data_IF_721682103755
#
_entry.id   IF_721682103755
#
_cell.length_a   1.000
_cell.length_b   1.000
_cell.length_c   1.000
_cell.angle_alpha   90.00
_cell.angle_beta   90.00
_cell.angle_gamma   90.00
#
_symmetry.space_group_name_H-M   'P 1'
#
loop_
_entity.id
_entity.type
_entity.pdbx_description
1 polymer ?
#
# COMPACT_ATOMS: atom_id res chain seq x y z
N UNK A 1 19.72 -18.06 -3.16
CA UNK A 1 18.96 -19.02 -2.63
C UNK A 1 17.91 -19.70 -3.88
N UNK A 2 17.11 -20.68 -4.09
CA UNK A 2 16.17 -20.34 -5.04
C UNK A 2 14.63 -19.28 -4.91
N UNK A 3 14.24 -19.01 -6.19
CA UNK A 3 13.09 -18.80 -6.36
C UNK A 3 12.12 -19.59 -6.07
N UNK A 4 10.82 -20.00 -5.46
CA UNK A 4 9.84 -20.93 -5.68
C UNK A 4 8.57 -20.76 -5.77
N UNK A 5 8.14 -21.60 -7.12
CA UNK A 5 6.40 -21.26 -7.49
C UNK A 5 5.40 -21.25 -5.65
N UNK A 6 4.94 -20.52 -5.67
CA UNK A 6 3.80 -20.46 -4.96
C UNK A 6 1.92 -20.41 -5.59
N UNK A 7 1.30 -21.36 -4.67
CA UNK A 7 -0.08 -21.41 -5.09
C UNK A 7 -0.55 -20.90 -4.02
N UNK A 8 -1.60 -20.19 -3.83
CA UNK A 8 -2.67 -19.98 -2.82
C UNK A 8 -3.38 -20.95 -2.92
N UNK A 9 -3.53 -21.43 -1.18
CA UNK A 9 -4.64 -22.32 -1.50
C UNK A 9 -5.53 -22.29 0.41
N UNK A 10 -6.39 -21.88 0.19
CA UNK A 10 -6.70 -21.47 1.77
C UNK A 10 -7.52 -23.04 1.95
N UNK A 11 -7.54 -23.82 3.09
CA UNK A 11 -8.48 -24.13 3.75
C UNK A 11 -9.79 -24.31 3.54
N UNK A 12 -10.99 -24.75 3.82
CA UNK A 12 -11.76 -24.50 3.67
C UNK A 12 -12.27 -24.29 5.11
N UNK A 13 -11.79 -24.77 6.31
CA UNK A 13 -12.18 -24.58 7.99
C UNK A 13 -12.03 -23.02 7.76
N UNK A 14 -11.02 -22.13 7.59
CA UNK A 14 -10.60 -21.20 7.81
C UNK A 14 -11.67 -20.29 7.08
N UNK A 15 -12.16 -20.24 6.26
CA UNK A 15 -12.83 -20.01 5.49
C UNK A 15 -14.46 -19.54 6.38
N UNK A 16 -15.07 -21.15 6.73
CA UNK A 16 -15.98 -21.57 7.47
C UNK A 16 -16.10 -20.77 8.91
N UNK A 17 -15.13 -20.92 9.27
CA UNK A 17 -14.55 -19.64 10.44
C UNK A 17 -14.68 -18.19 10.68
N UNK A 18 -13.96 -17.73 9.44
CA UNK A 18 -14.19 -16.33 8.83
C UNK A 18 -15.90 -16.59 9.16
N UNK A 19 -16.92 -16.89 8.35
CA UNK A 19 -18.41 -16.56 8.05
C UNK A 19 -19.02 -17.25 9.55
N UNK A 20 -18.36 -17.64 10.20
CA UNK A 20 -19.28 -18.23 11.39
C UNK A 20 -19.00 -16.77 12.41
N UNK A 21 -17.70 -16.67 12.48
CA UNK A 21 -17.25 -15.10 13.10
C UNK A 21 -18.06 -14.11 12.81
N UNK A 22 -18.47 -13.48 11.65
CA UNK A 22 -19.14 -12.79 10.79
C UNK A 22 -20.51 -12.88 11.42
N UNK A 23 -20.92 -13.74 11.02
CA UNK A 23 -22.46 -14.00 11.55
C UNK A 23 -22.73 -13.73 12.89
N UNK A 24 -21.63 -14.32 14.00
CA UNK A 24 -22.01 -13.47 15.20
C UNK A 24 -21.28 -12.39 15.22
N UNK A 25 -20.94 -11.60 14.71
CA UNK A 25 -21.10 -10.23 15.26
C UNK A 25 -21.45 -9.37 16.28
N UNK A 26 -21.24 -8.92 17.47
CA UNK A 26 -21.45 -8.22 18.60
C UNK A 26 -21.61 -7.06 17.99
N UNK A 27 -22.44 -6.43 17.12
CA UNK A 27 -23.01 -4.73 17.18
C UNK A 27 -22.24 -3.54 18.24
N UNK A 28 -21.63 -2.77 18.12
CA UNK A 28 -22.04 -1.79 18.82
C UNK A 28 -22.57 -0.44 18.74
N UNK A 29 -23.48 0.38 19.55
CA UNK A 29 -24.15 1.41 18.85
C UNK A 29 -23.52 2.58 18.14
N UNK A 30 -24.18 3.26 17.28
CA UNK A 30 -23.65 4.20 16.71
C UNK A 30 -24.86 5.84 17.65
N UNK A 31 -23.71 6.84 17.70
CA UNK A 31 -24.74 8.06 17.58
C UNK A 31 -25.48 8.08 16.26
N UNK A 32 -26.85 8.54 16.45
CA UNK A 32 -27.80 9.30 15.30
C UNK A 32 -27.25 10.34 14.14
N UNK A 33 -26.98 10.24 13.01
CA UNK A 33 -27.03 11.21 12.34
C UNK A 33 -25.26 12.20 12.30
N UNK A 34 -24.59 11.03 12.47
CA UNK A 34 -23.60 11.89 12.57
C UNK A 34 -22.22 10.62 11.35
N UNK A 35 -22.81 9.89 10.75
CA UNK A 35 -22.62 9.55 9.51
C UNK A 35 -21.04 8.82 10.06
N UNK A 36 -19.86 9.17 9.23
CA UNK A 36 -18.04 8.72 9.53
C UNK A 36 -17.66 9.35 10.49
N UNK A 37 -18.45 10.81 10.90
CA UNK A 37 -17.47 11.63 12.13
C UNK A 37 -16.49 10.93 13.09
N UNK A 38 -17.39 9.78 13.55
CA UNK A 38 -16.14 9.18 14.88
C UNK A 38 -15.94 7.26 14.12
N UNK A 39 -15.65 7.60 12.69
CA UNK A 39 -15.22 6.05 12.12
C UNK A 39 -16.14 5.54 11.65
N UNK A 40 -16.32 4.47 10.94
CA UNK A 40 -17.10 3.21 10.39
C UNK A 40 -18.29 3.53 11.21
N UNK A 41 -19.31 4.04 9.87
CA UNK A 41 -20.62 3.97 10.13
C UNK A 41 -21.10 2.52 9.72
N UNK A 42 -22.14 2.86 10.88
CA UNK A 42 -22.61 0.74 11.23
C UNK A 42 -23.22 0.38 10.46
N UNK A 43 -24.13 1.35 9.50
CA UNK A 43 -25.09 0.49 8.93
C UNK A 43 -24.75 -0.19 7.15
N UNK A 44 -23.41 0.78 7.05
CA UNK A 44 -22.16 -0.18 5.93
C UNK A 44 -21.80 -0.63 6.45
N UNK A 45 -21.44 -1.08 7.75
CA UNK A 45 -20.01 -2.27 7.59
C UNK A 45 -21.35 -3.13 8.28
N UNK A 46 -22.37 -2.96 8.53
CA UNK A 46 -23.57 -4.25 9.12
C UNK A 46 -23.95 -4.86 7.48
N UNK A 47 -23.98 -3.89 6.25
CA UNK A 47 -24.22 -4.85 5.20
C UNK A 47 -22.93 -5.15 4.16
N UNK A 48 -21.84 -4.35 4.62
CA UNK A 48 -20.86 -5.35 3.99
C UNK A 48 -19.86 -6.69 4.89
N UNK A 49 -20.63 -6.36 5.64
CA UNK A 49 -20.37 -7.90 6.62
C UNK A 49 -21.46 -9.13 6.72
N UNK A 50 -22.73 -8.66 5.97
CA UNK A 50 -23.89 -9.25 5.84
C UNK A 50 -23.20 -10.07 4.52
N UNK A 51 -23.19 -9.30 3.67
CA UNK A 51 -22.38 -9.47 1.43
C UNK A 51 -21.19 -10.59 2.09
N UNK A 52 -20.19 -10.02 2.93
CA UNK A 52 -19.21 -10.85 3.60
C UNK A 52 -19.57 -12.56 3.80
N UNK A 53 -20.35 -12.26 4.57
CA UNK A 53 -20.72 -13.73 5.27
C UNK A 53 -21.28 -14.29 4.19
N UNK A 54 -22.61 -14.24 3.61
CA UNK A 54 -23.01 -14.70 2.84
C UNK A 54 -23.40 -14.85 1.39
N UNK A 55 -22.58 -13.70 0.91
CA UNK A 55 -22.60 -13.55 -0.67
C UNK A 55 -21.03 -13.97 -1.34
N UNK A 56 -19.78 -12.99 -0.69
CA UNK A 56 -18.65 -13.37 -1.50
C UNK A 56 -18.22 -14.76 -1.17
N UNK A 57 -17.40 -14.76 -3.00
CA UNK A 57 -16.77 -16.25 -2.87
C UNK A 57 -15.09 -15.56 -3.05
N UNK A 58 -14.24 -15.81 -2.02
CA UNK A 58 -13.21 -16.23 -1.34
C UNK A 58 -12.75 -17.10 -2.82
N UNK A 59 -13.50 -17.90 -3.70
CA UNK A 59 -12.72 -19.33 -4.47
C UNK A 59 -12.63 -18.28 -5.64
N UNK A 60 -13.81 -17.83 -5.66
CA UNK A 60 -13.29 -16.94 -7.30
C UNK A 60 -12.32 -16.67 -6.96
N UNK A 61 -12.08 -15.18 -6.06
CA UNK A 61 -10.67 -14.57 -5.92
C UNK A 61 -9.28 -15.75 -6.18
N UNK A 62 -9.46 -16.43 -5.17
CA UNK A 62 -8.43 -17.79 -5.06
C UNK A 62 -7.54 -18.21 -6.15
N UNK A 63 -8.95 -18.85 -7.42
CA UNK A 63 -9.09 -18.69 -8.93
C UNK A 63 -8.21 -17.72 -10.10
N UNK A 64 -9.05 -16.46 -9.59
CA UNK A 64 -8.49 -15.32 -10.46
C UNK A 64 -6.85 -15.41 -9.79
N UNK A 65 -6.84 -14.94 -9.00
CA UNK A 65 -5.16 -14.95 -8.55
C UNK A 65 -4.39 -16.09 -8.93
N UNK A 66 -5.02 -17.09 -8.58
CA UNK A 66 -3.32 -18.27 -9.26
C UNK A 66 -3.57 -18.43 -10.47
N UNK A 67 -4.08 -17.16 -11.12
CA UNK A 67 -3.89 -17.21 -12.93
C UNK A 67 -2.68 -16.24 -13.13
N UNK A 68 -2.47 -15.35 -12.11
CA UNK A 68 -1.03 -15.06 -12.02
C UNK A 68 0.27 -15.63 -11.64
N UNK A 69 1.07 -15.18 -11.90
CA UNK A 69 2.43 -16.18 -11.47
C UNK A 69 3.05 -15.71 -10.13
N UNK A 70 2.65 -16.56 -9.09
CA UNK A 70 3.33 -16.40 -7.87
C UNK A 70 4.68 -17.01 -7.41
N UNK A 71 5.49 -16.44 -6.61
CA UNK A 71 7.15 -16.71 -5.95
C UNK A 71 6.99 -16.67 -4.48
N UNK A 72 7.96 -17.33 -4.08
CA UNK A 72 8.50 -16.83 -2.54
C UNK A 72 10.05 -16.75 -3.09
N UNK A 73 11.01 -16.16 -2.37
CA UNK A 73 12.11 -16.23 -2.41
C UNK A 73 12.45 -15.65 -1.05
N UNK A 74 13.49 -16.20 0.09
CA UNK A 74 14.07 -16.06 1.23
C UNK A 74 12.62 -15.52 2.11
N UNK A 75 11.42 -16.03 1.95
CA UNK A 75 9.95 -15.56 2.80
C UNK A 75 9.30 -14.45 2.02
N UNK A 76 10.03 -13.59 1.56
CA UNK A 76 9.26 -13.01 0.58
C UNK A 76 7.94 -13.49 -0.69
N UNK A 77 6.93 -13.57 -0.28
CA UNK A 77 5.87 -13.90 -1.26
C UNK A 77 5.87 -12.21 -2.52
N UNK A 78 5.92 -12.97 -4.19
CA UNK A 78 5.38 -12.00 -5.11
C UNK A 78 4.85 -12.52 -6.84
N UNK A 79 4.39 -11.25 -6.64
CA UNK A 79 3.80 -12.06 -8.25
C UNK A 79 5.00 -11.63 -9.18
N UNK A 80 5.14 -11.95 -10.42
CA UNK A 80 5.88 -11.94 -11.62
C UNK A 80 5.28 -12.06 -12.82
N UNK A 81 5.20 -11.07 -13.04
CA UNK A 81 4.54 -11.46 -14.73
C UNK A 81 5.70 -10.87 -15.67
N UNK A 82 5.85 -11.61 -16.27
CA UNK A 82 6.84 -11.34 -17.69
C UNK A 82 6.11 -10.37 -18.80
N UNK A 83 6.88 -9.37 -19.39
CA UNK A 83 6.01 -8.78 -20.70
C UNK A 83 5.98 -10.22 -21.81
N UNK A 84 4.56 -9.53 -22.53
CA UNK A 84 4.28 -10.60 -23.20
C UNK A 84 5.41 -10.75 -24.33
N UNK A 85 6.41 -9.48 -24.63
CA UNK A 85 7.22 -9.86 -26.14
C UNK A 85 8.76 -10.73 -25.64
N UNK A 86 8.83 -11.01 -24.36
CA UNK A 86 9.61 -11.43 -23.42
C UNK A 86 10.77 -11.03 -23.27
N UNK A 87 10.92 -9.34 -23.87
CA UNK A 87 12.01 -8.57 -23.26
C UNK A 87 11.37 -6.94 -22.24
N UNK A 88 10.48 -6.72 -21.36
CA UNK A 88 10.20 -5.84 -20.80
C UNK A 88 11.21 -5.01 -19.92
N UNK A 89 10.64 -4.36 -19.57
CA UNK A 89 11.61 -3.36 -18.51
C UNK A 89 11.35 -3.61 -17.26
N UNK A 90 12.44 -3.74 -16.55
CA UNK A 90 11.55 -4.55 -15.17
C UNK A 90 10.85 -3.69 -14.05
N UNK A 91 9.97 -4.03 -13.89
CA UNK A 91 9.07 -2.47 -12.69
C UNK A 91 8.66 -3.22 -11.85
N UNK A 92 9.67 -3.03 -10.71
CA UNK A 92 8.72 -3.27 -9.12
C UNK A 92 7.55 -2.28 -8.27
N UNK A 93 6.87 -2.85 -8.21
CA UNK A 93 5.66 -2.43 -7.23
C UNK A 93 5.60 -2.87 -6.01
N UNK A 94 5.54 -1.65 -4.89
CA UNK A 94 5.47 -1.96 -3.66
C UNK A 94 4.15 -0.93 -3.18
N UNK A 95 3.28 -2.05 -2.55
CA UNK A 95 2.10 -1.50 -2.04
C UNK A 95 2.34 -0.58 -0.33
N UNK A 96 0.91 -0.31 0.26
CA UNK A 96 1.82 0.16 1.79
C UNK A 96 0.16 -0.75 2.56
N UNK A 97 0.24 0.26 3.53
CA UNK A 97 -1.12 0.03 4.28
C UNK A 97 -2.41 1.01 4.18
N UNK A 98 -3.28 0.13 4.26
CA UNK A 98 -4.15 -1.15 4.24
C UNK A 98 -3.95 -1.69 3.21
N UNK A 99 -3.41 -1.68 2.60
CA UNK A 99 -3.41 -2.51 1.12
C UNK A 99 -2.60 -3.93 0.97
N UNK A 100 -2.14 -4.30 -0.44
CA UNK A 100 -1.69 -5.87 -0.31
C UNK A 100 -1.25 -5.08 -2.07
N UNK A 101 -0.51 -6.89 -2.55
CA UNK A 101 -0.06 -7.10 -3.85
C UNK A 101 -1.50 -6.50 -4.47
N UNK A 102 -2.87 -7.08 -4.12
CA UNK A 102 -4.02 -6.88 -4.62
C UNK A 102 -4.03 -5.28 -5.67
N UNK A 103 -3.68 -4.23 -4.98
CA UNK A 103 -3.97 -3.01 -5.76
C UNK A 103 -3.68 -2.61 -6.38
N UNK A 104 -2.87 -3.81 -6.95
CA UNK A 104 -2.08 -3.85 -8.85
C UNK A 104 -2.44 -4.53 -9.40
N UNK A 105 -3.16 -5.38 -9.12
CA UNK A 105 -4.03 -6.72 -9.60
C UNK A 105 -4.93 -6.04 -10.75
N UNK A 106 -5.51 -4.82 -10.69
CA UNK A 106 -6.44 -4.18 -11.98
C UNK A 106 -5.59 -3.64 -12.83
N UNK A 107 -4.23 -3.69 -12.62
CA UNK A 107 -3.34 -2.57 -13.15
C UNK A 107 -2.54 -3.65 -14.09
N UNK A 108 -2.04 -5.04 -13.39
CA UNK A 108 -1.27 -5.76 -14.43
C UNK A 108 -1.63 -6.03 -15.50
N UNK A 109 -2.91 -6.46 -16.24
CA UNK A 109 -3.01 -6.02 -17.64
C UNK A 109 -2.22 -5.42 -18.78
N UNK A 110 -2.41 -3.86 -18.34
CA UNK A 110 -1.80 -2.64 -18.74
C UNK A 110 -0.71 -2.91 -19.07
N UNK A 111 0.04 -3.60 -17.90
CA UNK A 111 1.15 -3.40 -17.87
C UNK A 111 2.49 -4.19 -19.01
N UNK A 112 1.71 -4.69 -19.98
CA UNK A 112 2.00 -6.12 -20.94
C UNK A 112 3.68 -5.45 -21.42
N UNK A 113 4.40 -4.66 -21.14
CA UNK A 113 5.53 -4.21 -21.86
C UNK A 113 6.59 -4.24 -20.78
N UNK A 114 5.95 -4.60 -19.55
CA UNK A 114 7.22 -4.83 -18.58
C UNK A 114 7.44 -6.13 -17.91
N UNK A 115 8.37 -6.36 -17.36
CA UNK A 115 8.82 -7.65 -16.66
C UNK A 115 7.92 -7.07 -15.00
N UNK A 116 6.85 -7.06 -14.56
CA UNK A 116 6.07 -6.78 -13.18
C UNK A 116 6.59 -7.60 -12.20
N UNK A 117 7.08 -7.12 -11.09
CA UNK A 117 7.09 -7.61 -9.49
C UNK A 117 6.48 -6.99 -8.69
N UNK A 118 5.86 -7.69 -8.35
CA UNK A 118 4.77 -6.84 -7.05
C UNK A 118 5.35 -8.08 -5.68
N UNK A 119 5.95 -7.80 -4.96
CA UNK A 119 6.04 -8.04 -3.62
C UNK A 119 5.25 -7.87 -2.22
N UNK A 120 4.56 -8.90 -1.84
CA UNK A 120 3.74 -8.40 -0.69
C UNK A 120 4.90 -7.88 0.58
N UNK A 121 4.81 -6.96 1.42
CA UNK A 121 5.62 -6.30 1.93
C UNK A 121 5.85 -7.02 3.25
N UNK A 122 7.47 -6.90 4.00
CA UNK A 122 6.93 -8.23 5.10
C UNK A 122 6.18 -7.85 6.02
N UNK A 123 5.36 -9.07 6.87
CA UNK A 123 4.46 -8.80 7.54
C UNK A 123 3.08 -8.79 6.95
N UNK A 124 2.83 -8.61 5.14
CA UNK A 124 1.79 -8.75 4.55
C UNK A 124 1.36 -9.85 3.85
N UNK A 125 0.33 -10.23 3.65
CA UNK A 125 -0.54 -11.65 2.65
C UNK A 125 0.68 -12.72 2.89
N UNK A 126 1.41 -13.20 1.98
CA UNK A 126 2.16 -14.21 2.14
C UNK A 126 3.47 -14.32 2.75
N UNK A 127 3.60 -12.93 3.00
CA UNK A 127 5.39 -12.50 3.55
C UNK A 127 5.59 -13.03 4.64
N UNK A 128 5.52 -13.53 5.43
CA UNK A 128 6.05 -13.64 6.96
C UNK A 128 6.03 -12.12 7.40
N UNK A 129 6.41 -12.30 8.50
CA UNK A 129 7.19 -11.15 9.67
C UNK A 129 8.05 -11.48 9.86
N UNK A 130 9.93 -11.01 9.63
CA UNK A 130 10.78 -11.82 10.51
C UNK A 130 10.95 -11.11 11.93
N UNK A 131 11.28 -12.51 12.71
CA UNK A 131 10.45 -12.14 14.72
C UNK A 131 11.88 -11.73 14.78
N UNK A 132 11.87 -10.27 14.82
CA UNK A 132 12.78 -8.90 15.10
C UNK A 132 12.37 -7.56 14.94
N UNK A 133 12.74 -6.89 15.26
CA UNK A 133 12.12 -5.45 15.36
C UNK A 133 13.51 -4.80 13.92
N UNK A 134 13.19 -3.53 13.65
CA UNK A 134 14.10 -2.87 12.47
C UNK A 134 13.98 -3.26 11.15
N UNK A 135 12.40 -4.18 10.94
CA UNK A 135 12.20 -4.24 9.32
C UNK A 135 11.57 -2.63 8.88
N UNK A 136 12.36 -1.89 8.82
CA UNK A 136 12.03 -0.74 8.23
C UNK A 136 12.02 -0.33 6.46
N UNK A 137 12.10 1.01 6.05
CA UNK A 137 12.23 1.05 5.00
C UNK A 137 13.18 0.77 4.14
N UNK A 138 14.80 1.16 5.18
CA UNK A 138 15.72 0.33 4.06
C UNK A 138 16.35 -0.89 4.90
N UNK A 139 15.68 -1.63 5.71
CA UNK A 139 15.55 -3.34 5.40
C UNK A 139 14.73 -3.68 4.02
N UNK A 140 13.46 -2.98 4.31
CA UNK A 140 12.85 -3.98 3.14
C UNK A 140 13.93 -3.76 1.69
N UNK A 141 14.04 -2.03 1.42
CA UNK A 141 14.58 -1.82 -0.15
C UNK A 141 16.06 -2.86 -0.28
N UNK A 142 16.65 -3.23 0.85
CA UNK A 142 17.85 -4.07 0.78
C UNK A 142 17.57 -4.91 0.03
N UNK A 143 16.31 -5.61 0.62
CA UNK A 143 15.52 -6.98 0.61
C UNK A 143 15.25 -7.18 -1.07
N UNK A 144 14.52 -5.93 -1.42
CA UNK A 144 13.79 -6.04 -2.34
C UNK A 144 14.58 -5.80 -3.97
N UNK A 145 15.90 -5.05 -3.64
CA UNK A 145 17.27 -5.22 -4.83
C UNK A 145 17.89 -6.12 -4.46
N UNK A 146 17.45 -6.96 -3.05
CA UNK A 146 18.12 -8.29 -3.59
C UNK A 146 17.10 -9.39 -4.21
N UNK A 147 16.41 -9.24 -4.24
CA UNK A 147 14.94 -10.20 -5.48
C UNK A 147 15.12 -9.71 -6.46
N UNK A 148 15.29 -8.76 -6.62
CA UNK A 148 15.53 -8.27 -8.65
C UNK A 148 16.70 -8.63 -8.57
N UNK A 149 18.01 -8.65 -8.19
CA UNK A 149 19.18 -9.04 -8.69
C UNK A 149 18.84 -10.49 -8.50
N UNK A 150 18.51 -11.58 -7.67
CA UNK A 150 18.01 -12.60 -8.06
C UNK A 150 17.30 -13.47 -9.11
N UNK A 151 16.47 -12.17 -9.43
CA UNK A 151 15.65 -12.37 -10.92
C UNK A 151 16.51 -12.00 -12.00
N UNK A 152 17.62 -11.70 -12.21
CA UNK A 152 18.64 -11.30 -13.05
C UNK A 152 18.43 -9.45 -13.55
N UNK A 153 17.77 -9.09 -12.49
CA UNK A 153 17.83 -7.66 -12.76
C UNK A 153 18.71 -6.64 -12.40
N UNK A 154 19.63 -6.06 -12.99
CA UNK A 154 21.16 -5.31 -12.34
C UNK A 154 20.23 -3.72 -12.74
N UNK A 155 19.43 -3.61 -13.65
CA UNK A 155 19.05 -2.17 -13.58
C UNK A 155 17.01 -2.39 -13.81
N UNK A 156 16.98 -1.54 -13.37
CA UNK A 156 15.17 -1.63 -12.95
C UNK A 156 14.41 -0.35 -12.55
N UNK A 157 13.46 -0.08 -13.36
CA UNK A 157 12.29 0.85 -12.80
C UNK A 157 11.41 0.61 -11.30
N UNK A 158 10.91 1.10 -10.72
CA UNK A 158 10.44 1.10 -8.69
C UNK A 158 9.34 2.29 -9.15
N UNK A 159 8.30 1.59 -8.56
CA UNK A 159 6.92 2.42 -8.13
C UNK A 159 6.53 2.06 -7.00
N UNK A 160 5.82 3.27 -6.17
CA UNK A 160 4.84 2.48 -4.71
C UNK A 160 4.16 3.82 -4.29
N UNK A 161 3.76 3.45 -3.41
CA UNK A 161 2.76 4.51 -2.44
C UNK A 161 2.24 4.57 -1.22
N UNK A 162 2.08 5.05 0.12
CA UNK A 162 2.06 4.88 0.89
C UNK A 162 3.69 4.11 1.77
N UNK A 163 3.49 3.24 2.26
CA UNK A 163 4.84 2.42 2.93
C UNK A 163 5.48 2.02 1.64
N UNK A 164 5.20 1.52 0.61
CA UNK A 164 5.78 1.68 -0.76
C UNK A 164 6.40 2.74 -1.36
N UNK A 165 5.80 3.32 -1.13
CA UNK A 165 6.69 5.32 -1.70
C UNK A 165 8.10 5.02 -0.49
N UNK A 166 7.65 4.66 0.55
CA UNK A 166 9.12 5.11 1.27
C UNK A 166 9.86 4.14 1.19
N UNK A 167 9.66 2.84 1.15
CA UNK A 167 10.65 1.81 0.36
C UNK A 167 10.81 2.22 -0.73
N UNK A 168 10.34 3.04 -2.12
CA UNK A 168 10.72 2.99 -2.89
C UNK A 168 11.91 4.15 -3.29
N UNK A 169 11.42 4.92 -2.15
CA UNK A 169 12.64 6.54 -2.22
C UNK A 169 14.21 5.51 -1.42
N UNK A 170 14.13 4.61 -0.54
CA UNK A 170 14.85 4.71 0.02
C UNK A 170 15.93 3.50 -1.29
N UNK A 171 15.45 2.64 -1.90
CA UNK A 171 15.77 1.44 -3.02
C UNK A 171 16.74 2.44 -3.84
N UNK A 172 15.69 3.79 -4.36
CA UNK A 172 16.51 4.92 -5.27
C UNK A 172 17.48 5.26 -4.55
N UNK A 173 17.58 5.68 -2.79
CA UNK A 173 19.11 6.43 -2.46
C UNK A 173 19.49 5.28 -2.31
N UNK A 174 19.99 4.30 -1.80
CA UNK A 174 21.01 2.95 -1.29
C UNK A 174 21.08 2.63 -3.04
N UNK A 175 20.64 2.85 -3.88
CA UNK A 175 21.02 1.86 -5.18
C UNK A 175 20.69 2.41 -6.37
N UNK A 176 21.01 3.70 -6.42
CA UNK A 176 21.03 4.74 -7.71
C UNK A 176 21.59 4.21 -9.00
N UNK A 177 22.63 3.26 -8.68
CA UNK A 177 23.44 2.63 -9.97
C UNK A 177 22.13 1.81 -11.08
N UNK A 178 21.01 0.73 -9.61
CA UNK A 178 20.11 -0.13 -10.19
C UNK A 178 18.90 0.66 -10.43
N UNK A 179 18.64 1.31 -10.23
CA UNK A 179 17.28 2.60 -9.87
C UNK A 179 17.51 3.24 -11.19
N UNK A 180 16.63 2.82 -12.54
CA UNK A 180 16.50 3.56 -13.31
C UNK A 180 15.47 5.08 -12.73
N UNK A 181 14.88 4.76 -12.86
CA UNK A 181 13.71 5.69 -12.40
C UNK A 181 13.03 5.56 -11.20
N UNK A 182 12.05 6.38 -10.26
CA UNK A 182 10.94 6.21 -9.41
C UNK A 182 9.52 6.81 -10.15
N UNK A 183 8.57 6.07 -9.40
CA UNK A 183 7.10 6.44 -9.53
C UNK A 183 6.28 6.52 -8.33
N UNK A 184 6.05 7.68 -7.95
CA UNK A 184 5.11 8.04 -6.64
C UNK A 184 4.01 8.31 -6.55
N UNK A 185 2.71 8.11 -5.94
CA UNK A 185 1.68 8.38 -5.86
C UNK A 185 1.37 9.20 -4.92
N UNK A 186 2.23 9.16 -3.68
CA UNK A 186 2.01 9.93 -2.17
C UNK A 186 3.60 9.67 -1.66
N UNK A 187 3.17 10.77 -0.77
CA UNK A 187 4.94 11.43 -0.28
C UNK A 187 4.59 10.26 1.51
N UNK A 188 5.91 9.89 1.18
CA UNK A 188 5.48 8.95 2.74
C UNK A 188 5.64 9.81 4.04
N UNK A 189 5.01 10.02 4.95
CA UNK A 189 4.97 10.79 6.40
C UNK A 189 6.75 10.95 6.82
N UNK A 190 6.88 9.88 7.26
CA UNK A 190 8.14 9.45 7.66
C UNK A 190 9.61 10.08 6.98
N UNK A 191 9.62 10.32 5.46
CA UNK A 191 10.43 10.69 4.92
C UNK A 191 10.49 12.85 3.91
N UNK A 192 9.05 12.69 4.86
CA UNK A 192 9.02 14.34 4.24
C UNK A 192 9.93 15.72 4.57
N UNK A 193 10.52 16.43 3.53
CA UNK A 193 11.21 17.17 3.72
C UNK A 193 11.11 18.03 5.13
N UNK A 194 12.47 18.50 6.26
CA UNK A 194 12.53 19.21 7.47
C UNK A 194 12.63 20.44 6.87
N UNK A 195 12.05 21.57 6.93
CA UNK A 195 11.88 22.84 6.39
C UNK A 195 11.89 23.33 7.86
N UNK A 196 12.62 24.75 7.99
CA UNK A 196 12.18 25.82 8.67
C UNK A 196 11.31 26.72 8.35
N UNK A 197 10.37 27.24 9.19
CA UNK A 197 8.94 27.63 8.88
C UNK A 197 9.70 29.43 7.78
N UNK A 198 10.68 29.79 8.49
CA UNK A 198 10.97 30.84 7.17
C UNK A 198 11.21 30.54 5.87
N UNK A 199 11.53 29.54 5.70
CA UNK A 199 12.28 29.54 4.44
C UNK A 199 10.99 28.43 3.78
N UNK A 200 9.75 28.13 4.23
CA UNK A 200 8.60 27.78 3.52
C UNK A 200 7.74 29.03 2.62
N UNK A 201 7.40 28.57 1.33
CA UNK A 201 6.61 29.27 0.55
C UNK A 201 5.57 29.82 1.47
N UNK A 202 4.19 30.31 0.70
CA UNK A 202 3.03 30.24 1.11
C UNK A 202 2.18 28.82 0.65
N UNK A 203 2.33 28.52 -0.06
CA UNK A 203 1.74 27.30 -0.66
C UNK A 203 1.83 25.95 0.14
N UNK A 204 3.61 26.08 0.42
CA UNK A 204 3.88 25.01 1.54
C UNK A 204 3.22 25.23 2.70
N UNK A 205 3.59 26.55 3.59
CA UNK A 205 2.80 26.81 4.39
C UNK A 205 1.04 26.49 4.47
N UNK A 206 0.65 26.65 3.39
CA UNK A 206 -1.13 26.01 3.40
C UNK A 206 -1.42 24.94 3.61
N UNK A 207 -0.09 24.13 2.55
CA UNK A 207 -0.04 22.55 2.25
C UNK A 207 0.50 21.53 3.59
N UNK A 208 0.78 22.40 4.92
CA UNK A 208 1.47 21.84 5.89
C UNK A 208 0.71 22.09 6.81
N UNK A 209 -0.43 23.62 6.88
CA UNK A 209 -0.99 23.56 7.80
C UNK A 209 -2.74 22.48 7.61
N UNK A 210 -2.61 22.16 6.56
CA UNK A 210 -3.78 21.28 6.12
C UNK A 210 -3.73 19.83 6.86
N UNK A 211 -2.08 19.59 6.90
CA UNK A 211 -1.64 18.40 7.20
C UNK A 211 -1.50 18.54 8.88
N UNK A 212 -1.22 19.36 9.46
CA UNK A 212 -1.64 19.40 10.97
C UNK A 212 -2.60 19.09 11.10
N UNK A 213 -3.54 20.07 10.76
CA UNK A 213 -4.89 19.64 10.85
C UNK A 213 -5.74 18.41 10.97
N UNK A 214 -5.29 17.87 9.91
CA UNK A 214 -5.62 15.77 9.39
C UNK A 214 -4.71 15.33 10.78
N UNK A 215 -3.53 15.55 10.80
CA UNK A 215 -2.68 14.79 12.18
C UNK A 215 -3.79 15.03 13.49
N UNK A 216 -4.66 16.07 13.38
CA UNK A 216 -5.04 16.12 14.85
C UNK A 216 -6.93 15.48 15.34
N UNK A 217 -7.40 14.93 13.46
CA UNK A 217 -8.49 14.27 13.25
C UNK A 217 -8.42 12.56 13.03
N UNK A 218 -7.62 12.63 12.09
CA UNK A 218 -7.25 10.92 11.98
C UNK A 218 -5.97 10.53 12.03
N UNK A 219 -5.42 10.80 13.03
CA UNK A 219 -3.70 9.97 13.02
C UNK A 219 -3.89 8.60 14.50
N UNK A 220 -5.27 8.70 14.46
CA UNK A 220 -5.50 8.01 15.77
C UNK A 220 -5.15 6.52 15.39
N UNK A 221 -5.08 6.14 14.33
CA UNK A 221 -4.82 4.58 13.74
C UNK A 221 -3.29 4.59 13.93
N UNK A 222 -3.21 5.31 13.06
CA UNK A 222 -0.69 5.14 13.40
C UNK A 222 -0.31 5.70 14.81
N UNK A 223 -1.10 6.47 15.63
CA UNK A 223 -0.69 6.93 16.78
C UNK A 223 -0.42 5.51 17.74
N UNK A 224 -1.83 4.51 17.35
CA UNK A 224 -2.18 3.28 17.79
C UNK A 224 -0.76 1.83 17.58
N UNK A 225 -0.44 2.26 16.45
CA UNK A 225 0.23 0.87 15.69
C UNK A 225 1.74 1.31 15.76
N UNK A 226 1.84 2.36 16.05
CA UNK A 226 3.37 3.09 16.19
C UNK A 226 4.21 3.14 17.37
N UNK A 227 3.29 2.22 18.65
CA UNK A 227 3.55 2.33 19.45
C UNK A 227 3.16 0.99 20.32
N UNK A 228 1.35 0.47 20.29
CA UNK A 228 1.38 -0.54 20.94
C UNK A 228 0.77 -1.77 20.12
N UNK A 229 0.82 -2.07 18.84
CA UNK A 229 0.91 -2.68 17.75
C UNK A 229 0.58 -3.83 18.27
N UNK A 230 0.80 -4.66 18.84
CA UNK A 230 0.65 -6.26 19.79
C UNK A 230 -0.30 -5.42 20.53
N UNK A 231 -1.09 -5.12 20.99
CA UNK A 231 -2.49 -4.81 21.62
C UNK A 231 -3.42 -4.37 21.04
N UNK A 232 -3.33 -3.28 19.82
CA UNK A 232 -4.73 -3.40 19.17
C UNK A 232 -4.74 -4.48 18.24
N UNK A 233 -3.63 -5.15 17.66
CA UNK A 233 -3.93 -6.87 17.06
C UNK A 233 -4.74 -7.78 17.50
N UNK A 234 -4.83 -8.49 18.78
CA UNK A 234 -5.50 -9.06 19.50
C UNK A 234 -6.87 -8.87 18.90
N UNK A 235 -7.56 -7.79 18.96
CA UNK A 235 -8.56 -7.65 18.74
C UNK A 235 -8.81 -7.73 17.23
N UNK A 236 -8.58 -6.87 16.13
CA UNK A 236 -8.68 -7.15 14.58
C UNK A 236 -8.09 -7.87 14.79
N UNK A 237 -7.36 -9.23 15.14
CA UNK A 237 -7.64 -10.56 14.72
C UNK A 237 -7.93 -11.41 14.90
N UNK A 238 -8.76 -11.51 15.95
CA UNK A 238 -9.67 -12.09 16.66
C UNK A 238 -11.11 -12.08 15.96
N UNK A 239 -11.23 -10.79 15.44
CA UNK A 239 -12.96 -10.37 15.05
C UNK A 239 -12.72 -9.89 13.30
N UNK A 240 -13.14 -10.76 12.91
CA UNK A 240 -13.15 -10.04 10.91
C UNK A 240 -14.21 -8.65 10.96
N UNK A 241 -15.45 -8.97 12.05
CA UNK A 241 -15.92 -7.48 11.78
C UNK A 241 -14.89 -6.12 12.44
N UNK A 242 -14.60 -6.70 13.38
CA UNK A 242 -13.06 -5.88 13.87
C UNK A 242 -12.19 -5.37 13.00
N UNK A 243 -12.07 -6.26 11.95
CA UNK A 243 -10.77 -6.14 11.13
C UNK A 243 -11.68 -5.05 10.03
N UNK A 244 -12.56 -5.51 9.23
CA UNK A 244 -13.21 -4.87 8.70
C UNK A 244 -13.67 -3.26 8.97
N UNK A 245 -14.10 -2.89 10.14
CA UNK A 245 -14.10 -1.62 10.68
C UNK A 245 -12.60 -0.82 10.45
N UNK A 246 -11.84 -1.28 10.84
CA UNK A 246 -10.89 -0.74 11.40
C UNK A 246 -9.75 -0.50 9.75
N UNK A 247 -10.26 -1.34 8.68
CA UNK A 247 -9.16 -1.31 7.71
C UNK A 247 -10.21 -0.88 6.83
N UNK A 248 -11.81 -0.67 6.40
CA UNK A 248 -13.10 -0.55 5.55
C UNK A 248 -12.87 1.40 5.91
N UNK A 249 -12.58 1.56 7.47
CA UNK A 249 -13.02 3.08 7.29
C UNK A 249 -11.69 4.16 6.67
N UNK A 250 -10.00 3.63 6.49
CA UNK A 250 -8.93 4.00 5.76
C UNK A 250 -9.68 4.13 4.21
N UNK A 251 -9.64 2.76 3.88
CA UNK A 251 -10.51 2.54 2.24
C UNK A 251 -11.83 3.51 2.25
N UNK A 252 -12.48 4.18 2.69
CA UNK A 252 -13.85 4.96 3.04
C UNK A 252 -12.98 6.48 3.06
N UNK A 253 -12.17 6.84 3.54
CA UNK A 253 -11.78 8.03 4.04
C UNK A 253 -10.65 8.02 2.90
N UNK A 254 -9.90 6.98 2.56
CA UNK A 254 -8.40 7.78 2.09
C UNK A 254 -8.84 7.71 0.15
N UNK A 255 -10.11 7.07 -0.58
CA UNK A 255 -10.34 6.84 -1.48
C UNK A 255 -11.03 7.88 -2.03
N UNK A 256 -11.16 8.51 -2.93
CA UNK A 256 -12.39 9.32 -3.79
C UNK A 256 -13.71 8.33 -3.68
N UNK A 257 -13.43 7.74 -4.71
CA UNK A 257 -14.40 6.13 -4.27
C UNK A 257 -14.12 5.17 -4.05
N UNK A 258 -14.79 5.09 -2.86
CA UNK A 258 -14.78 3.45 -1.94
C UNK A 258 -14.64 2.52 -2.90
N UNK A 259 -13.92 1.21 -2.96
CA UNK A 259 -14.10 0.75 -3.87
C UNK A 259 -15.19 -0.25 -3.63
N UNK A 260 -15.53 -1.29 -4.59
CA UNK A 260 -16.69 -2.54 -4.51
C UNK A 260 -16.49 -3.06 -3.44
N UNK A 261 -17.59 -3.44 -2.77
CA UNK A 261 -17.88 -4.72 -1.73
C UNK A 261 -16.42 -5.87 -1.59
N UNK A 262 -16.69 -6.40 -2.98
CA UNK A 262 -16.33 -7.66 -3.73
C UNK A 262 -14.77 -7.50 -3.51
N UNK A 263 -14.10 -5.97 -3.93
CA UNK A 263 -12.58 -6.19 -3.94
C UNK A 263 -12.54 -5.78 -2.84
N UNK A 264 -12.92 -5.01 -1.47
CA UNK A 264 -12.84 -4.78 -0.15
C UNK A 264 -12.84 -5.78 1.06
N UNK A 265 -13.80 -6.97 0.64
CA UNK A 265 -14.00 -8.18 1.07
C UNK A 265 -12.85 -9.35 0.56
N UNK A 266 -12.19 -8.87 -0.41
CA UNK A 266 -11.20 -9.39 -0.96
C UNK A 266 -9.84 -9.50 -0.32
N UNK A 267 -9.60 -8.11 0.14
CA UNK A 267 -8.96 -7.58 0.80
C UNK A 267 -8.68 -7.65 2.40
N UNK A 268 -9.59 -7.70 2.88
CA UNK A 268 -10.05 -8.31 4.30
C UNK A 268 -10.02 -9.34 4.62
N UNK A 269 -10.26 -10.50 3.45
CA UNK A 269 -10.12 -12.35 3.62
C UNK A 269 -8.24 -12.17 3.48
N UNK A 270 -7.92 -11.54 2.68
CA UNK A 270 -6.29 -11.45 2.31
C UNK A 270 -5.44 -11.36 3.99
N UNK A 271 -5.99 -10.44 4.85
CA UNK A 271 -5.28 -10.13 5.93
C UNK A 271 -5.73 -10.94 6.87
N UNK A 272 -7.49 -11.74 6.80
CA UNK A 272 -7.71 -12.63 7.87
C UNK A 272 -7.18 -13.53 7.66
N UNK A 273 -6.85 -14.32 6.30
CA UNK A 273 -6.50 -15.54 6.55
C UNK A 273 -4.97 -15.93 6.43
N UNK A 274 -4.12 -14.63 6.39
CA UNK A 274 -2.39 -14.82 6.68
C UNK A 274 -2.57 -13.89 8.12
N UNK A 275 -3.46 -13.66 8.51
CA UNK A 275 -3.46 -12.99 10.43
C UNK A 275 -2.34 -12.08 10.06
N UNK A 276 -2.34 -11.71 9.11
CA UNK A 276 -1.08 -10.53 8.90
C UNK A 276 -1.75 -8.93 9.16
N UNK A 277 -2.50 -8.32 10.02
CA UNK A 277 -3.22 -7.41 10.69
C UNK A 277 -1.93 -6.61 11.71
N UNK A 278 -1.29 -7.82 12.56
CA UNK A 278 -0.62 -7.38 14.18
C UNK A 278 0.73 -7.21 13.28
N UNK A 279 0.86 -8.08 12.29
CA UNK A 279 2.23 -7.75 11.31
C UNK A 279 2.47 -6.72 10.69
N UNK A 280 1.44 -6.74 10.16
CA UNK A 280 1.53 -5.21 9.19
C UNK A 280 2.01 -3.77 9.74
N UNK A 281 0.83 -3.38 11.29
CA UNK A 281 0.55 -2.46 12.42
C UNK A 281 2.26 -2.56 12.69
N UNK A 282 3.43 -2.92 12.25
CA UNK A 282 4.58 -2.97 13.28
C UNK A 282 5.34 -2.75 11.89
N UNK A 283 4.88 -2.33 10.90
CA UNK A 283 5.82 -1.02 10.17
C UNK A 283 5.96 0.81 10.89
N UNK A 284 4.83 0.52 11.48
CA UNK A 284 4.28 1.86 11.77
C UNK A 284 5.66 2.07 13.03
N UNK A 285 5.78 0.75 13.79
CA UNK A 285 6.76 1.39 14.95
C UNK A 285 8.37 1.27 14.53
N UNK A 286 8.26 0.15 13.44
CA UNK A 286 9.75 0.24 13.09
C UNK A 286 10.08 1.57 12.03
N UNK A 287 9.26 2.07 11.64
CA UNK A 287 9.69 3.46 10.61
C UNK A 287 9.94 4.43 11.85
N UNK A 288 9.07 4.23 12.57
CA UNK A 288 9.04 5.19 14.14
C UNK A 288 10.58 5.48 14.34
N UNK A 289 10.41 4.17 15.50
CA UNK A 289 11.81 3.45 16.50
C UNK A 289 13.21 3.18 15.97
N UNK A 290 13.18 3.09 14.38
CA UNK A 290 14.55 2.71 13.55
C UNK A 290 14.09 3.70 12.37
N UNK A 291 14.12 5.12 12.37
CA UNK A 291 14.24 5.84 11.34
C UNK A 291 14.95 5.85 10.44
N UNK A 292 14.78 6.55 9.22
CA UNK A 292 15.68 6.22 8.01
C UNK A 292 15.65 7.60 7.41
N UNK A 293 16.37 8.54 7.57
CA UNK A 293 16.99 9.85 6.69
C UNK A 293 17.36 9.49 5.37
N UNK A 294 17.04 10.03 4.23
CA UNK A 294 17.57 9.71 3.19
C UNK A 294 18.15 10.98 2.85
N UNK A 295 19.18 11.37 2.53
CA UNK A 295 19.27 13.07 1.49
C UNK A 295 18.97 12.89 0.11
N UNK A 296 19.45 13.89 -0.45
CA UNK A 296 18.50 14.42 -2.14
C UNK A 296 18.73 12.99 -3.33
N UNK A 297 17.32 12.26 -3.44
CA UNK A 297 17.40 11.64 -4.17
C UNK A 297 17.60 11.98 -5.61
N UNK A 298 18.91 11.92 -5.85
CA UNK A 298 19.18 12.37 -7.57
C UNK A 298 18.16 11.73 -8.52
N UNK A 299 17.76 10.32 -8.40
CA UNK A 299 17.36 9.44 -9.47
C UNK A 299 15.99 9.86 -9.67
N UNK A 300 15.64 10.02 -11.50
CA UNK A 300 14.91 10.41 -12.17
C UNK A 300 13.36 10.23 -11.35
N UNK A 301 12.87 11.06 -10.78
CA UNK A 301 11.32 10.92 -10.19
C UNK A 301 10.03 11.26 -11.10
N UNK A 302 9.28 10.29 -10.96
CA UNK A 302 7.68 10.90 -11.36
C UNK A 302 6.89 10.97 -10.07
N UNK A 303 5.79 12.17 -10.44
CA UNK A 303 4.81 12.15 -9.31
C UNK A 303 3.78 12.64 -9.54
N UNK A 304 2.83 11.33 -9.65
CA UNK A 304 1.04 11.16 -9.68
C UNK A 304 0.14 11.95 -8.60
N UNK A 305 0.43 12.75 -8.55
CA UNK A 305 -0.99 13.28 -7.82
C UNK A 305 -2.47 13.17 -7.59
N UNK A 306 -2.75 12.52 -6.72
CA UNK A 306 -4.14 11.65 -6.56
C UNK A 306 -5.16 12.62 -5.47
N UNK A 307 -5.32 13.63 -5.72
CA UNK A 307 -5.49 14.63 -4.31
C UNK A 307 -7.00 14.32 -3.88
N UNK A 308 -7.93 13.28 -4.74
CA UNK A 308 -9.28 13.01 -4.73
C UNK A 308 -10.44 12.52 -3.38
N UNK A 309 -9.13 12.29 -2.53
CA UNK A 309 -9.53 11.40 -1.38
C UNK A 309 -10.63 12.32 -0.30
N UNK A 310 -11.88 11.61 0.44
CA UNK A 310 -12.71 12.29 1.02
C UNK A 310 -12.64 12.90 2.21
N UNK A 311 -10.97 12.83 2.61
CA UNK A 311 -10.43 13.43 3.95
C UNK A 311 -9.25 14.09 3.58
N UNK A 312 -9.23 15.12 3.11
CA UNK A 312 -8.26 16.14 2.81
C UNK A 312 -6.58 15.98 3.41
N UNK A 313 -5.79 15.76 2.39
CA UNK A 313 -4.16 15.78 3.26
C UNK A 313 -3.61 17.50 2.75
N UNK A 314 -4.41 18.37 2.02
CA UNK A 314 -4.24 19.72 1.31
C UNK A 314 -3.37 19.55 0.28
N UNK A 315 -3.27 20.36 -0.62
CA UNK A 315 -2.56 21.07 -1.93
C UNK A 315 -0.93 20.25 -1.89
N UNK A 316 -0.43 19.57 -2.33
CA UNK A 316 1.04 18.78 -2.20
C UNK A 316 1.68 20.03 -3.05
N UNK A 317 2.64 20.63 -2.46
CA UNK A 317 3.02 21.92 -3.54
C UNK A 317 4.48 21.28 -4.44
N UNK A 318 4.34 21.31 -5.80
CA UNK A 318 5.97 20.28 -6.36
C UNK A 318 7.12 21.15 -5.83
N UNK A 319 7.42 22.03 -5.63
CA UNK A 319 8.59 22.82 -4.45
C UNK A 319 8.93 22.01 -3.52
N UNK A 320 8.00 21.71 -2.66
CA UNK A 320 8.39 20.71 -1.38
C UNK A 320 8.66 19.47 -1.83
N UNK A 321 8.28 18.98 -2.84
CA UNK A 321 9.01 17.57 -3.19
C UNK A 321 10.22 17.45 -3.58
N UNK A 322 10.20 19.26 -4.63
CA UNK A 322 11.52 19.07 -5.11
C UNK A 322 12.95 19.64 -4.14
N UNK A 323 12.55 19.47 -3.14
CA UNK A 323 13.65 20.04 -1.66
C UNK A 323 14.32 18.36 -1.78
N UNK A 324 13.21 17.32 -1.84
CA UNK A 324 14.18 15.83 -1.54
C UNK A 324 14.39 15.15 -3.14
N UNK A 325 14.04 15.03 -4.10
CA UNK A 325 13.80 14.64 -5.28
C UNK A 325 13.87 15.37 -6.50
N UNK A 326 14.79 14.31 -7.41
CA UNK A 326 14.66 14.61 -9.34
C UNK A 326 13.15 14.62 -9.79
N UNK A 327 12.73 15.53 -9.99
CA UNK A 327 11.39 15.63 -10.25
C UNK A 327 11.03 15.74 -11.47
N UNK A 328 11.29 14.48 -12.14
CA UNK A 328 11.38 15.24 -13.97
C UNK A 328 10.26 14.70 -14.23
N UNK A 329 9.05 14.37 -13.84
CA UNK A 329 7.19 14.36 -14.09
C UNK A 329 6.54 14.66 -13.03
N UNK A 330 5.82 15.58 -13.05
CA UNK A 330 4.68 16.09 -12.55
C UNK A 330 3.78 16.15 -13.14
N UNK A 331 2.27 15.11 -12.50
CA UNK A 331 0.85 14.72 -12.88
C UNK A 331 0.08 15.09 -11.75
N UNK A 332 -1.03 15.99 -12.68
CA UNK A 332 -2.14 15.99 -11.44
C UNK A 332 -3.36 15.60 -12.03
N UNK A 333 -4.03 14.72 -11.63
CA UNK A 333 -4.75 13.40 -11.57
C UNK A 333 -6.18 14.49 -11.28
N UNK A 334 -7.39 13.89 -12.40
CA UNK A 334 -8.80 14.95 -12.06
C UNK A 334 -9.74 13.94 -10.93
N UNK A 335 -9.52 12.90 -10.72
CA UNK A 335 -9.84 11.95 -9.77
C UNK A 335 -8.94 11.04 -9.38
N UNK A 336 -9.30 9.99 -8.14
CA UNK A 336 -8.67 8.73 -7.41
C UNK A 336 -8.33 9.74 -6.13
N UNK A 337 -8.23 8.97 -4.87
CA UNK A 337 -7.20 9.02 -3.83
C UNK A 337 -6.08 8.56 -3.54
N UNK A 338 -5.40 8.15 -2.42
CA UNK A 338 -4.76 7.42 -1.73
C UNK A 338 -4.31 6.00 -2.56
N UNK A 339 -5.64 5.37 -2.67
CA UNK A 339 -5.36 3.84 -3.22
C UNK A 339 -5.66 4.26 -5.38
N UNK A 340 -5.04 5.19 -5.70
CA UNK A 340 -4.41 5.52 -7.12
C UNK A 340 -4.62 3.90 -7.99
N UNK A 341 -3.66 2.90 -7.65
CA UNK A 341 -3.60 1.71 -8.69
C UNK A 341 -5.08 1.12 -8.04
N UNK A 342 -5.94 0.65 -7.16
CA UNK A 342 -7.02 0.18 -7.06
C UNK A 342 -8.29 1.05 -7.82
N UNK A 343 -8.37 2.69 -7.60
CA UNK A 343 -9.31 3.00 -8.26
C UNK A 343 -8.95 3.92 -9.34
N UNK A 344 -7.93 3.85 -10.06
CA UNK A 344 -7.69 4.42 -11.23
C UNK A 344 -6.72 3.64 -11.63
N UNK A 345 -6.51 2.71 -11.69
CA UNK A 345 -5.58 1.80 -12.63
C UNK A 345 -4.80 2.11 -13.79
N UNK A 346 -5.93 2.71 -14.69
CA UNK A 346 -5.42 2.95 -16.58
C UNK A 346 -4.89 3.99 -16.39
N UNK A 347 -4.77 5.10 -15.36
CA UNK A 347 -4.51 6.24 -15.40
C UNK A 347 -2.96 6.11 -14.68
N UNK A 348 -2.99 4.99 -13.70
CA UNK A 348 -1.36 4.71 -13.06
C UNK A 348 -0.35 4.28 -13.73
N UNK A 349 -1.33 3.37 -14.91
CA UNK A 349 -0.73 2.44 -15.79
C UNK A 349 -0.25 3.85 -16.88
N UNK A 350 -0.53 4.49 -17.37
CA UNK A 350 -0.33 5.33 -18.31
C UNK A 350 0.98 6.09 -18.18
N UNK A 351 0.33 6.60 -16.74
CA UNK A 351 1.55 7.43 -16.34
C UNK A 351 3.15 6.94 -16.21
N UNK A 352 3.12 5.57 -15.45
CA UNK A 352 4.41 4.38 -15.42
C UNK A 352 4.71 4.16 -16.83
N UNK A 353 4.01 4.07 -17.76
CA UNK A 353 4.58 3.60 -19.01
C UNK A 353 4.99 4.99 -19.65
N UNK A 354 4.38 6.31 -19.28
CA UNK A 354 4.85 7.26 -20.06
C UNK A 354 6.05 7.65 -19.97
N UNK A 355 6.32 7.75 -18.17
CA UNK A 355 7.79 8.03 -17.78
C UNK A 355 8.62 7.39 -17.96
N UNK A 356 8.73 6.07 -17.78
CA UNK A 356 9.36 4.68 -18.16
C UNK A 356 10.26 4.79 -19.61
N UNK A 357 9.03 5.07 -20.31
CA UNK A 357 9.62 4.57 -21.70
C UNK A 357 10.44 5.85 -22.44
N UNK A 358 11.11 7.46 -21.35
CA UNK A 358 11.75 8.17 -21.54
C UNK A 358 13.09 8.21 -21.25
N UNK A 359 13.07 6.99 -19.84
CA UNK A 359 14.74 6.25 -19.28
C UNK A 359 15.20 5.29 -19.75
N UNK A 360 13.90 3.92 -20.59
CA UNK A 360 14.24 3.16 -21.57
C UNK A 360 15.63 2.98 -22.38
#
# INVERSE_FOLDING_TARGET
MAVEPFRIQVADDVLNDLRGRLRQTRWPDQVPGIDWKQGTELNWLRRLVSYWADEFDWRSWERRLNALNHFTWEGIHFVHQRATSGSGVPLILTHGWPGSFLDYVPMLPMLEHFDVVVPSLPGYGFSPRPPKVGINYRYVADRLHRLMSELGYSRYAASGYDFGAGVTTILAFDHPQSVVGIHLTTLESDLAPVVDDKDLSDAERSYLAVNRAWDVTERGYSAIQSTKPQTVGYGLNDSPAGLAAYLGEKWHSWSDVTPADDFLCATFTLYWITQSITSSMRDYWDNRWHPVDPAYISTPTAFGLFAHQKVPEGDLPRSYLERLYNIQRWTVFPRGGHFAHAEEPAAVAADLTTFFRTLS
#
